data_IF_163019300912
#
_entry.id   IF_163019300912
#
_cell.length_a   1.000
_cell.length_b   1.000
_cell.length_c   1.000
_cell.angle_alpha   90.00
_cell.angle_beta   90.00
_cell.angle_gamma   90.00
#
_symmetry.space_group_name_H-M   'P 1'
#
loop_
_entity.id
_entity.type
_entity.pdbx_description
1 polymer ?
#
# COMPACT_ATOMS: atom_id res chain seq x y z
N UNK A 1 28.73 3.60 15.90
CA UNK A 1 29.03 2.87 17.14
C UNK A 1 28.23 3.42 18.45
N UNK A 2 28.56 4.98 18.49
CA UNK A 2 28.54 6.02 19.73
C UNK A 2 26.94 6.00 20.01
N UNK A 3 25.92 6.31 19.10
CA UNK A 3 24.23 5.85 18.87
C UNK A 3 23.39 4.83 19.46
N UNK A 4 24.47 3.59 19.15
CA UNK A 4 24.32 2.23 19.60
C UNK A 4 24.45 2.08 21.13
N UNK A 5 25.95 2.89 21.29
CA UNK A 5 26.37 2.13 22.85
C UNK A 5 25.52 2.73 23.65
N UNK A 6 24.86 4.23 23.26
CA UNK A 6 23.70 5.39 23.83
C UNK A 6 22.55 4.26 23.79
N UNK A 7 21.69 4.13 23.50
CA UNK A 7 20.55 3.19 23.55
C UNK A 7 20.53 2.29 24.06
N UNK A 8 21.58 1.58 24.25
CA UNK A 8 22.13 0.43 24.76
C UNK A 8 22.08 1.16 26.46
N UNK A 9 22.83 1.87 26.42
CA UNK A 9 22.71 2.36 28.03
C UNK A 9 21.63 2.77 28.73
N UNK A 10 21.12 3.74 27.96
CA UNK A 10 19.76 4.26 28.03
C UNK A 10 18.37 3.51 28.46
N UNK A 11 18.47 2.11 27.82
CA UNK A 11 17.88 1.07 27.72
C UNK A 11 17.99 0.29 29.07
N UNK A 12 18.89 0.35 29.54
CA UNK A 12 19.39 -0.51 30.76
C UNK A 12 19.39 0.90 32.04
N UNK A 13 19.18 1.69 31.73
CA UNK A 13 18.56 2.71 32.92
C UNK A 13 17.35 2.55 32.82
N UNK A 14 16.38 2.57 31.42
CA UNK A 14 14.93 2.49 31.83
C UNK A 14 14.54 0.87 32.78
N UNK A 15 15.15 -0.15 32.02
CA UNK A 15 14.74 -1.07 33.01
C UNK A 15 15.53 -1.41 34.25
N UNK A 16 16.04 -0.12 35.18
CA UNK A 16 16.23 0.40 36.47
C UNK A 16 15.41 0.41 37.71
N UNK A 17 15.41 0.00 38.68
CA UNK A 17 14.07 -0.26 39.95
C UNK A 17 13.53 1.14 40.03
N UNK A 18 14.10 2.26 39.72
CA UNK A 18 13.54 3.46 39.80
C UNK A 18 13.23 4.07 38.74
N UNK A 19 12.13 3.88 38.00
CA UNK A 19 12.46 4.56 36.58
C UNK A 19 10.55 4.77 36.55
N UNK A 20 10.53 6.02 35.87
CA UNK A 20 9.35 6.35 35.94
C UNK A 20 8.87 6.95 34.64
N UNK A 21 7.63 7.18 34.09
CA UNK A 21 7.02 7.18 32.85
C UNK A 21 7.42 8.84 31.99
N UNK A 22 7.81 9.51 32.86
CA UNK A 22 8.55 11.37 32.59
C UNK A 22 9.70 10.88 31.70
N UNK A 23 10.41 9.56 32.13
CA UNK A 23 11.88 9.47 31.61
C UNK A 23 11.40 8.55 29.62
N UNK A 24 10.11 7.91 29.82
CA UNK A 24 10.27 7.67 28.49
C UNK A 24 9.20 8.83 27.83
N UNK A 25 8.65 9.69 27.72
CA UNK A 25 8.77 10.25 27.50
C UNK A 25 10.14 11.14 27.08
N UNK A 26 11.22 11.80 27.76
CA UNK A 26 11.99 12.29 26.98
C UNK A 26 13.00 11.70 26.33
N UNK A 27 13.18 10.28 26.56
CA UNK A 27 13.39 9.46 25.25
C UNK A 27 13.34 9.45 24.31
N UNK A 28 12.11 9.61 24.03
CA UNK A 28 11.27 9.64 22.48
C UNK A 28 11.39 10.84 21.81
N UNK A 29 11.66 12.41 22.97
CA UNK A 29 11.72 13.82 22.72
C UNK A 29 13.41 13.41 22.44
N UNK A 30 14.39 12.49 23.04
CA UNK A 30 15.70 12.24 22.19
C UNK A 30 15.76 12.10 20.89
N UNK A 31 14.95 10.91 20.81
CA UNK A 31 14.82 9.99 19.99
C UNK A 31 14.54 10.86 18.35
N UNK A 32 13.27 11.87 18.50
CA UNK A 32 12.76 12.93 17.86
C UNK A 32 14.08 13.84 17.53
N UNK A 33 14.64 14.52 18.27
CA UNK A 33 16.00 15.10 18.21
C UNK A 33 17.16 14.77 17.33
N UNK A 34 17.15 13.23 17.86
CA UNK A 34 17.93 12.75 16.81
C UNK A 34 17.56 12.45 15.70
N UNK A 35 16.39 12.14 14.98
CA UNK A 35 15.94 11.82 14.04
C UNK A 35 16.08 13.26 12.92
N UNK A 36 15.92 14.26 13.71
CA UNK A 36 15.72 15.67 12.94
C UNK A 36 17.13 15.95 12.15
N UNK A 37 18.32 15.56 12.89
CA UNK A 37 19.60 15.83 12.59
C UNK A 37 19.69 14.26 11.41
N UNK A 38 19.27 13.31 12.06
CA UNK A 38 20.05 12.33 10.98
C UNK A 38 18.05 10.75 11.15
N UNK A 39 17.78 11.15 9.74
CA UNK A 39 16.15 10.64 9.94
C UNK A 39 16.43 9.11 9.14
N UNK A 40 17.53 8.73 8.61
CA UNK A 40 17.72 7.26 8.14
C UNK A 40 18.68 6.54 9.61
N UNK A 41 18.60 7.00 10.31
CA UNK A 41 19.12 5.78 11.60
C UNK A 41 18.41 5.06 12.27
N UNK A 42 18.91 3.67 11.77
CA UNK A 42 18.05 2.53 12.57
C UNK A 42 17.81 2.27 13.87
N UNK A 43 19.20 3.10 14.71
CA UNK A 43 19.31 2.44 15.78
C UNK A 43 18.01 3.28 16.44
N UNK A 44 18.27 4.13 16.44
CA UNK A 44 17.38 5.42 16.86
C UNK A 44 15.91 5.15 16.71
N UNK A 45 15.44 4.57 15.35
CA UNK A 45 14.68 4.20 15.30
C UNK A 45 13.60 2.83 16.21
N UNK A 46 14.70 1.66 15.91
CA UNK A 46 14.97 0.35 17.21
C UNK A 46 14.79 1.04 18.28
N UNK A 47 15.28 1.82 19.16
CA UNK A 47 15.19 2.42 20.17
C UNK A 47 13.74 2.81 20.59
N UNK A 48 13.51 3.59 19.58
CA UNK A 48 12.20 4.68 19.62
C UNK A 48 10.69 4.01 19.72
N UNK A 49 10.76 2.55 18.73
CA UNK A 49 9.66 1.17 18.72
C UNK A 49 9.84 0.70 20.28
N UNK A 50 11.03 0.69 20.55
CA UNK A 50 11.28 -0.36 21.75
C UNK A 50 10.84 0.41 23.28
N UNK A 51 10.63 1.87 23.14
CA UNK A 51 10.37 2.73 24.16
C UNK A 51 8.76 2.88 24.18
N UNK A 52 8.18 3.02 22.49
CA UNK A 52 6.57 2.73 22.26
C UNK A 52 6.05 1.63 22.83
N UNK A 53 6.59 0.57 23.14
CA UNK A 53 6.28 -0.92 23.63
C UNK A 53 6.37 -0.73 25.14
N UNK A 54 7.27 0.02 25.58
CA UNK A 54 7.43 -0.14 27.16
C UNK A 54 6.15 0.96 27.40
N UNK A 55 5.43 1.88 26.60
CA UNK A 55 4.91 2.55 26.84
C UNK A 55 3.38 1.95 27.34
N UNK A 56 3.26 1.44 25.62
CA UNK A 56 1.99 0.54 25.94
C UNK A 56 1.78 -0.78 26.56
N UNK A 57 3.15 -1.11 27.66
CA UNK A 57 2.97 -2.36 28.41
C UNK A 57 2.12 -1.50 30.10
N UNK A 58 2.50 -0.09 29.69
CA UNK A 58 2.27 0.57 31.37
C UNK A 58 0.40 1.03 31.38
N UNK A 59 -0.60 0.78 30.37
CA UNK A 59 -1.51 1.13 29.77
C UNK A 59 -2.11 2.77 29.89
N UNK A 60 -0.95 3.16 29.24
CA UNK A 60 -1.54 4.68 28.98
C UNK A 60 -2.39 5.22 27.64
N UNK A 61 -2.93 6.22 27.24
CA UNK A 61 -3.37 6.55 26.11
C UNK A 61 -2.16 6.74 25.01
N UNK A 62 -2.22 5.02 24.57
CA UNK A 62 -1.39 4.66 23.48
C UNK A 62 -2.16 5.36 22.23
N UNK A 63 -3.04 6.10 21.73
CA UNK A 63 -3.86 6.91 21.07
C UNK A 63 -3.16 8.00 20.51
N UNK A 64 -3.29 8.98 21.45
CA UNK A 64 -2.11 10.48 21.36
C UNK A 64 -0.50 10.20 21.21
N UNK A 65 -0.30 9.01 21.44
CA UNK A 65 1.23 8.54 20.93
C UNK A 65 1.61 8.39 19.99
N UNK A 66 0.32 7.68 18.99
CA UNK A 66 0.03 7.38 18.18
C UNK A 66 -0.02 8.39 16.85
N UNK A 67 -0.76 9.27 17.12
CA UNK A 67 -1.04 10.37 16.39
C UNK A 67 0.28 11.47 16.35
N UNK A 68 0.82 11.72 17.38
CA UNK A 68 2.52 12.59 17.50
C UNK A 68 3.07 11.55 16.92
N UNK A 69 3.29 9.80 17.01
CA UNK A 69 4.35 9.39 15.71
C UNK A 69 3.89 9.72 14.72
N UNK A 70 2.82 9.90 14.23
CA UNK A 70 2.11 10.01 12.44
C UNK A 70 2.27 11.37 12.21
N UNK A 71 2.41 12.62 13.03
CA UNK A 71 3.09 13.70 12.78
C UNK A 71 4.15 13.91 12.54
N UNK A 72 4.99 13.04 13.48
CA UNK A 72 6.67 13.19 13.03
C UNK A 72 6.97 12.32 11.85
N UNK A 73 6.25 11.14 11.48
CA UNK A 73 6.64 10.78 10.57
C UNK A 73 6.74 11.53 9.30
N UNK A 74 5.49 12.10 9.26
CA UNK A 74 5.11 12.89 8.46
C UNK A 74 6.04 14.06 7.80
N UNK A 75 6.53 14.72 9.25
CA UNK A 75 7.25 15.24 9.08
C UNK A 75 8.91 15.05 8.53
N UNK A 76 9.55 13.88 9.02
CA UNK A 76 10.78 13.35 8.58
C UNK A 76 10.28 12.94 7.18
N UNK A 77 9.27 12.63 6.37
CA UNK A 77 9.27 12.35 5.32
C UNK A 77 9.02 13.96 4.29
N UNK A 78 8.66 14.59 4.44
CA UNK A 78 9.11 16.03 3.62
C UNK A 78 10.07 16.42 4.03
N UNK A 79 11.07 16.05 5.01
CA UNK A 79 12.45 16.75 4.95
C UNK A 79 13.68 15.49 4.38
N UNK A 80 12.74 14.34 4.09
CA UNK A 80 14.15 13.13 3.88
C UNK A 80 13.29 12.39 2.95
N UNK A 81 12.93 12.53 1.53
CA UNK A 81 12.80 11.63 0.33
C UNK A 81 12.55 10.21 0.46
N UNK A 82 11.71 9.03 -0.22
CA UNK A 82 11.78 8.10 0.33
C UNK A 82 12.85 7.77 1.60
N UNK A 83 11.93 8.12 2.89
CA UNK A 83 12.87 7.32 3.88
C UNK A 83 11.54 5.88 4.07
N UNK A 84 11.84 4.87 3.45
CA UNK A 84 11.81 3.72 4.14
C UNK A 84 11.57 3.20 5.94
N UNK A 85 12.27 3.82 6.49
CA UNK A 85 12.49 3.24 7.67
C UNK A 85 11.48 4.26 8.46
N UNK A 86 11.02 5.52 8.11
CA UNK A 86 9.84 6.22 8.89
C UNK A 86 8.64 5.51 8.07
N UNK A 87 8.64 5.11 7.25
CA UNK A 87 6.84 4.50 6.52
C UNK A 87 7.24 2.76 7.17
N UNK A 88 7.98 2.56 6.97
CA UNK A 88 8.02 1.34 8.09
C UNK A 88 7.91 1.29 9.72
N UNK A 89 8.73 2.06 10.13
CA UNK A 89 7.74 2.30 12.11
C UNK A 89 6.16 2.87 11.86
N UNK A 90 5.69 3.49 10.86
CA UNK A 90 4.44 3.69 10.50
C UNK A 90 3.65 2.60 10.58
N UNK A 91 4.07 1.63 9.73
CA UNK A 91 3.59 0.31 9.44
C UNK A 91 3.13 -0.38 10.71
N UNK A 92 4.42 -0.25 11.56
CA UNK A 92 4.41 -1.20 12.43
C UNK A 92 3.95 -0.96 13.68
N UNK A 93 3.12 0.64 13.47
CA UNK A 93 2.29 0.96 14.83
C UNK A 93 1.09 0.65 14.55
N UNK A 94 0.69 0.01 13.30
CA UNK A 94 -0.96 -0.48 13.08
C UNK A 94 -1.56 -1.33 14.33
N UNK A 95 -0.90 -2.20 14.41
CA UNK A 95 -1.45 -3.40 15.49
C UNK A 95 -1.30 -2.37 16.85
N UNK A 96 -1.05 -1.25 16.89
CA UNK A 96 -1.42 -0.31 18.20
C UNK A 96 -2.68 0.35 18.03
N UNK A 97 -3.23 0.48 16.94
CA UNK A 97 -4.11 1.67 16.30
C UNK A 97 -5.62 1.27 16.23
N UNK A 98 -6.62 1.44 17.16
CA UNK A 98 -8.08 1.18 16.77
C UNK A 98 -8.74 0.82 15.26
N UNK A 99 -9.77 0.54 15.07
CA UNK A 99 -10.14 0.82 14.06
C UNK A 99 -10.42 1.90 13.24
N UNK A 100 -10.98 2.77 13.97
CA UNK A 100 -10.92 3.83 13.66
C UNK A 100 -9.92 5.00 13.72
N UNK A 101 -8.72 4.86 14.31
CA UNK A 101 -7.81 5.51 13.68
C UNK A 101 -6.89 4.72 12.57
N UNK A 102 -6.68 3.74 12.24
CA UNK A 102 -6.31 3.15 10.91
C UNK A 102 -7.29 3.95 9.63
N UNK A 103 -9.05 3.94 10.02
CA UNK A 103 -9.44 4.12 9.01
C UNK A 103 -9.08 6.26 8.43
N UNK A 104 -9.23 6.72 9.95
CA UNK A 104 -8.32 8.08 10.11
C UNK A 104 -7.14 8.28 9.16
N UNK A 105 -6.17 7.37 9.33
CA UNK A 105 -4.67 7.32 9.00
C UNK A 105 -4.97 6.72 7.40
N UNK A 106 -5.84 5.96 6.48
CA UNK A 106 -6.47 5.69 5.63
C UNK A 106 -6.54 6.94 4.59
N UNK A 107 -7.47 7.77 5.26
CA UNK A 107 -8.19 9.05 4.58
C UNK A 107 -6.69 10.21 4.82
N UNK A 108 -5.71 10.36 5.82
CA UNK A 108 -4.78 11.13 5.55
C UNK A 108 -3.94 11.08 4.48
N UNK A 109 -3.62 9.76 4.47
CA UNK A 109 -2.26 8.77 3.36
C UNK A 109 -3.06 8.88 2.28
N UNK A 110 -4.66 8.96 1.72
CA UNK A 110 -4.72 9.35 0.41
C UNK A 110 -4.30 10.77 0.02
N UNK A 111 -4.53 11.63 0.80
CA UNK A 111 -3.85 13.35 0.65
C UNK A 111 -2.64 13.48 -0.19
N UNK A 112 -1.54 12.28 0.92
CA UNK A 112 -0.33 12.58 0.77
C UNK A 112 -0.05 11.57 -0.61
N UNK A 113 -0.18 10.52 -0.51
CA UNK A 113 0.40 9.98 -2.23
C UNK A 113 -0.19 10.73 -3.30
N UNK A 114 -1.42 11.18 -3.61
CA UNK A 114 -1.87 11.70 -4.30
C UNK A 114 -0.70 12.96 -4.50
N UNK A 115 0.37 13.51 -3.98
CA UNK A 115 1.12 14.52 -3.97
C UNK A 115 2.37 13.81 -4.17
N UNK A 116 2.45 12.66 -3.38
CA UNK A 116 4.18 11.64 -3.95
C UNK A 116 3.83 10.47 -4.64
N UNK A 117 3.03 10.30 -5.94
CA UNK A 117 2.53 9.09 -6.41
C UNK A 117 3.55 8.17 -7.12
N UNK A 118 5.10 8.96 -7.12
CA UNK A 118 6.07 7.92 -7.35
C UNK A 118 6.65 7.27 -5.84
N UNK A 119 6.44 7.68 -4.98
CA UNK A 119 7.17 7.34 -3.73
C UNK A 119 5.87 5.77 -3.13
N UNK A 120 6.70 4.51 -3.54
CA UNK A 120 6.01 3.12 -3.25
C UNK A 120 6.42 2.99 -1.48
N UNK A 121 7.03 3.75 -1.15
CA UNK A 121 7.36 3.45 0.09
C UNK A 121 5.48 4.12 1.08
N UNK A 122 4.70 5.08 0.71
CA UNK A 122 3.46 5.31 1.17
C UNK A 122 2.35 4.30 0.60
N UNK A 123 2.90 4.00 -0.45
CA UNK A 123 1.44 3.16 -0.62
C UNK A 123 1.85 1.33 -0.28
N UNK A 124 2.87 1.47 0.16
CA UNK A 124 2.65 0.27 1.07
C UNK A 124 2.18 0.67 2.22
N UNK A 125 2.38 1.51 2.97
CA UNK A 125 1.90 2.02 4.19
C UNK A 125 0.46 1.84 4.12
N UNK A 126 -0.23 2.61 2.84
CA UNK A 126 -1.99 2.51 2.29
C UNK A 126 -2.27 1.28 2.55
N UNK A 127 -1.32 0.36 1.69
CA UNK A 127 -1.73 -1.27 1.80
C UNK A 127 -1.48 -1.87 3.60
N UNK A 128 -0.87 -1.38 4.07
CA UNK A 128 -1.06 -2.35 5.44
C UNK A 128 -1.86 -1.70 6.38
N UNK A 129 -2.60 -0.21 5.99
CA UNK A 129 -3.79 0.08 6.65
C UNK A 129 -4.75 -0.86 6.11
N UNK A 130 -5.04 -0.53 4.68
CA UNK A 130 -6.34 -1.50 4.01
C UNK A 130 -6.27 -3.16 4.55
N UNK A 131 -4.83 -3.94 4.88
CA UNK A 131 -4.88 -5.17 5.62
C UNK A 131 -4.92 -5.34 6.83
N UNK A 132 -5.01 -4.07 7.52
CA UNK A 132 -5.53 -4.42 9.21
C UNK A 132 -6.55 -3.97 8.81
N UNK A 133 -7.32 -3.05 8.07
CA UNK A 133 -8.62 -3.20 8.09
C UNK A 133 -9.68 -4.34 7.60
N UNK A 134 -9.41 -5.31 6.65
CA UNK A 134 -9.43 -6.53 6.37
C UNK A 134 -9.54 -7.84 7.65
N UNK A 135 -7.97 -7.49 8.29
CA UNK A 135 -7.79 -8.59 9.02
C UNK A 135 -8.91 -8.15 10.29
N UNK A 136 -8.94 -7.05 10.73
CA UNK A 136 -10.06 -6.68 11.98
C UNK A 136 -11.34 -7.03 11.64
N UNK A 137 -12.01 -7.48 10.59
CA UNK A 137 -12.90 -7.92 9.97
C UNK A 137 -13.41 -9.21 10.42
N UNK A 138 -12.18 -10.27 10.63
CA UNK A 138 -11.80 -11.68 10.79
C UNK A 138 -11.56 -12.19 12.29
N UNK A 139 -11.37 -11.19 12.62
CA UNK A 139 -11.76 -11.01 14.16
C UNK A 139 -12.83 -11.00 15.59
N UNK A 140 -13.58 -10.04 14.36
CA UNK A 140 -14.91 -9.45 15.27
C UNK A 140 -15.98 -10.51 14.27
N UNK A 141 -15.71 -11.96 15.18
CA UNK A 141 -16.71 -12.74 14.57
C UNK A 141 -18.54 -12.06 15.32
N UNK A 142 -18.90 -11.20 15.16
CA UNK A 142 -19.99 -10.59 15.65
C UNK A 142 -20.36 -10.54 13.90
N UNK A 143 -21.33 -11.18 13.82
CA UNK A 143 -22.36 -11.19 12.39
C UNK A 143 -22.79 -10.17 12.02
N UNK A 144 -21.84 -8.61 11.34
CA UNK A 144 -22.24 -7.71 11.03
C UNK A 144 -21.88 -7.68 9.68
N UNK A 145 -22.32 -8.39 8.50
CA UNK A 145 -22.87 -8.21 7.13
C UNK A 145 -22.22 -6.62 6.50
N UNK A 146 -22.42 -5.55 7.35
CA UNK A 146 -22.28 -4.42 7.10
C UNK A 146 -20.81 -4.18 7.10
N UNK A 147 -20.00 -4.21 8.49
CA UNK A 147 -18.67 -4.57 8.22
C UNK A 147 -17.70 -4.63 7.49
N UNK A 148 -18.11 -6.39 6.74
CA UNK A 148 -17.46 -6.29 5.55
C UNK A 148 -17.94 -5.74 4.45
N UNK A 149 -19.48 -5.80 4.13
CA UNK A 149 -19.65 -4.96 2.79
C UNK A 149 -19.07 -3.34 2.93
N UNK A 150 -18.68 -2.94 4.29
CA UNK A 150 -18.08 -0.98 4.03
C UNK A 150 -16.65 -1.63 3.58
N UNK A 151 -15.83 -2.29 4.17
CA UNK A 151 -14.36 -2.52 4.03
C UNK A 151 -14.52 -3.31 2.13
N UNK A 152 -15.76 -3.87 1.28
CA UNK A 152 -15.29 -4.03 0.14
C UNK A 152 -15.54 -2.52 -0.30
N UNK A 153 -16.77 -1.75 -0.34
CA UNK A 153 -16.95 -0.45 -0.47
C UNK A 153 -15.42 0.49 -1.04
N UNK A 154 -14.75 0.62 0.86
CA UNK A 154 -14.14 1.17 0.45
C UNK A 154 -12.46 0.24 -0.53
N UNK A 155 -12.53 -0.82 -0.80
CA UNK A 155 -11.44 -0.96 -1.73
C UNK A 155 -11.79 -1.17 -3.05
N UNK A 156 -13.56 -0.55 -3.45
CA UNK A 156 -13.41 -0.60 -4.23
C UNK A 156 -13.44 0.76 -4.85
N UNK A 157 -13.83 2.21 -3.84
CA UNK A 157 -13.29 3.42 -3.95
C UNK A 157 -11.68 3.39 -4.21
N UNK A 158 -10.61 2.56 -3.32
CA UNK A 158 -9.72 2.82 -3.50
C UNK A 158 -8.84 2.39 -5.03
N UNK A 159 -9.58 1.34 -5.42
CA UNK A 159 -9.29 0.66 -7.23
C UNK A 159 -9.72 1.96 -8.25
N UNK A 160 -11.02 2.87 -7.72
CA UNK A 160 -11.26 4.02 -8.72
C UNK A 160 -10.41 5.04 -8.31
N UNK A 161 -9.98 5.13 -7.06
CA UNK A 161 -8.86 5.72 -6.94
C UNK A 161 -7.26 6.07 -7.27
N UNK A 162 -6.76 4.82 -7.57
CA UNK A 162 -5.90 4.24 -8.33
C UNK A 162 -6.20 4.23 -9.42
N UNK A 163 -6.90 3.95 -9.98
CA UNK A 163 -7.56 4.23 -11.92
C UNK A 163 -7.17 6.08 -12.23
N UNK A 164 -7.99 6.91 -11.36
CA UNK A 164 -7.97 8.11 -11.69
C UNK A 164 -6.44 8.62 -11.71
N UNK A 165 -5.31 7.78 -10.35
CA UNK A 165 -4.28 8.69 -10.19
C UNK A 165 -3.07 7.74 -11.39
N UNK A 166 -3.79 6.72 -12.36
CA UNK A 166 -2.81 6.11 -13.35
C UNK A 166 -3.40 6.68 -14.57
N UNK A 167 -4.52 7.29 -14.77
CA UNK A 167 -4.80 8.28 -15.82
C UNK A 167 -4.01 9.39 -16.04
N UNK A 168 -4.16 10.07 -14.76
CA UNK A 168 -3.30 11.39 -14.28
C UNK A 168 -2.18 11.34 -14.35
N UNK A 169 -1.42 10.53 -13.95
CA UNK A 169 0.16 9.91 -13.48
C UNK A 169 1.17 9.22 -14.45
N UNK A 170 0.90 9.05 -15.64
CA UNK A 170 1.67 8.09 -16.35
C UNK A 170 2.84 7.44 -16.21
N UNK A 171 3.13 6.69 -16.49
CA UNK A 171 4.88 6.12 -16.67
C UNK A 171 5.19 6.08 -14.84
N UNK A 172 3.93 5.78 -14.06
CA UNK A 172 4.74 5.58 -12.28
C UNK A 172 4.37 4.10 -12.17
N UNK A 173 5.29 3.61 -11.94
CA UNK A 173 5.44 2.15 -11.85
C UNK A 173 4.85 1.83 -9.99
N UNK A 174 4.69 2.49 -9.16
CA UNK A 174 4.12 2.72 -7.75
C UNK A 174 2.80 2.31 -7.78
N UNK A 175 2.17 2.89 -8.46
CA UNK A 175 0.33 2.81 -9.21
C UNK A 175 0.55 1.78 -9.39
N UNK A 176 0.91 1.13 -10.43
CA UNK A 176 0.76 -0.02 -10.89
C UNK A 176 1.31 -1.20 -10.14
N UNK A 177 2.21 -0.86 -9.26
CA UNK A 177 2.44 -1.75 -8.08
C UNK A 177 1.15 -1.93 -6.61
N UNK A 178 0.52 -0.60 -6.80
CA UNK A 178 -0.36 -0.92 -5.82
C UNK A 178 -1.02 -1.27 -6.53
N UNK A 179 -1.65 -1.29 -7.56
CA UNK A 179 -3.17 -1.52 -8.68
C UNK A 179 -2.87 -3.16 -8.44
N UNK A 180 -2.16 -4.33 -8.75
CA UNK A 180 -1.86 -5.13 -8.68
C UNK A 180 -2.04 -5.78 -7.38
N UNK A 181 -1.52 -5.36 -6.24
CA UNK A 181 -2.30 -5.72 -4.73
C UNK A 181 -4.06 -5.36 -4.61
N UNK A 182 -4.46 -4.14 -4.85
CA UNK A 182 -5.81 -4.42 -5.33
C UNK A 182 -6.87 -5.39 -6.24
N UNK A 183 -6.35 -5.64 -7.18
CA UNK A 183 -6.65 -6.39 -7.79
C UNK A 183 -6.27 -7.70 -7.48
N UNK A 184 -5.49 -8.29 -7.01
CA UNK A 184 -5.20 -9.59 -6.46
C UNK A 184 -5.96 -10.08 -5.44
N UNK A 185 -6.16 -9.03 -3.99
CA UNK A 185 -7.23 -9.43 -3.29
C UNK A 185 -8.94 -8.87 -3.39
N UNK A 186 -8.98 -8.05 -4.22
CA UNK A 186 -10.15 -7.64 -5.21
C UNK A 186 -11.01 -9.07 -6.10
N UNK A 187 -10.14 -9.91 -6.84
CA UNK A 187 -10.06 -10.64 -7.09
C UNK A 187 -10.72 -11.86 -6.20
N UNK A 188 -9.62 -11.99 -5.29
CA UNK A 188 -9.83 -13.31 -4.21
C UNK A 188 -11.27 -13.10 -3.48
N UNK A 189 -11.51 -11.73 -3.26
CA UNK A 189 -13.01 -11.83 -2.78
C UNK A 189 -13.93 -12.23 -3.75
N UNK A 190 -14.00 -11.71 -5.19
CA UNK A 190 -15.30 -11.69 -5.79
C UNK A 190 -14.88 -13.57 -6.12
N UNK A 191 -13.82 -14.03 -6.28
CA UNK A 191 -13.77 -16.09 -6.13
C UNK A 191 -14.77 -16.62 -4.96
N UNK A 192 -14.48 -15.76 -3.75
CA UNK A 192 -14.81 -16.41 -2.71
C UNK A 192 -16.67 -15.76 -2.23
N UNK A 193 -17.55 -15.03 -2.64
CA UNK A 193 -18.40 -14.25 -2.72
C UNK A 193 -19.58 -15.23 -3.56
N UNK A 194 -20.24 -16.14 -2.83
CA UNK A 194 -21.67 -16.91 -3.16
C UNK A 194 -22.43 -15.59 -4.16
N UNK A 195 -22.41 -14.30 -3.75
CA UNK A 195 -23.38 -13.18 -5.18
C UNK A 195 -22.40 -13.35 -5.63
N UNK A 196 -22.80 -13.81 -6.99
CA UNK A 196 -21.91 -13.78 -7.77
C UNK A 196 -22.17 -12.93 -9.34
N UNK A 197 -23.26 -12.42 -8.91
CA UNK A 197 -24.37 -11.82 -9.88
C UNK A 197 -24.58 -10.15 -9.47
N UNK A 198 -24.47 -9.55 -10.52
CA UNK A 198 -24.88 -7.90 -10.19
C UNK A 198 -26.41 -8.33 -11.05
N UNK A 199 -27.44 -6.97 -10.54
CA UNK A 199 -28.68 -6.94 -11.07
C UNK A 199 -29.03 -6.95 -12.80
N UNK A 200 -28.57 -7.06 -13.20
CA UNK A 200 -27.75 -7.28 -14.72
C UNK A 200 -27.38 -8.86 -15.47
N UNK A 201 -27.75 -9.68 -13.91
CA UNK A 201 -27.05 -10.99 -14.64
C UNK A 201 -25.85 -11.03 -14.94
N UNK A 202 -25.01 -10.30 -15.14
CA UNK A 202 -23.48 -10.52 -15.36
C UNK A 202 -22.59 -10.67 -14.23
N UNK A 203 -21.72 -11.48 -14.30
CA UNK A 203 -20.94 -11.54 -12.87
C UNK A 203 -19.82 -10.71 -12.89
N UNK A 204 -19.81 -10.35 -11.24
CA UNK A 204 -18.65 -9.27 -11.37
C UNK A 204 -17.60 -9.25 -11.13
N UNK A 205 -16.94 -10.41 -11.30
CA UNK A 205 -15.67 -11.07 -11.95
C UNK A 205 -15.35 -10.12 -13.20
N UNK A 206 -16.50 -10.60 -14.54
CA UNK A 206 -16.44 -10.17 -15.51
C UNK A 206 -16.25 -8.62 -15.53
N UNK A 207 -16.97 -7.80 -14.97
CA UNK A 207 -17.47 -5.95 -15.12
C UNK A 207 -15.87 -6.33 -14.49
N UNK A 208 -15.20 -6.44 -13.55
CA UNK A 208 -13.57 -6.41 -13.24
C UNK A 208 -12.76 -6.25 -14.47
N UNK A 209 -12.55 -7.45 -15.03
CA UNK A 209 -11.96 -7.73 -16.32
C UNK A 209 -12.15 -6.56 -16.95
N UNK A 210 -13.19 -6.49 -17.49
CA UNK A 210 -13.67 -5.54 -18.34
C UNK A 210 -13.09 -4.25 -18.09
N UNK A 211 -13.48 -3.74 -17.34
CA UNK A 211 -12.63 -2.31 -16.88
C UNK A 211 -10.87 -2.55 -16.71
N UNK A 212 -10.21 -3.54 -16.38
CA UNK A 212 -8.90 -3.84 -16.60
C UNK A 212 -8.72 -3.59 -18.36
N UNK A 213 -9.29 -4.14 -19.10
CA UNK A 213 -8.80 -4.02 -20.36
C UNK A 213 -9.71 -3.08 -20.77
N UNK A 214 -10.06 -2.10 -20.45
CA UNK A 214 -10.53 -1.04 -20.59
C UNK A 214 -9.85 0.02 -20.64
N UNK A 215 -8.93 -0.03 -19.31
CA UNK A 215 -7.97 0.76 -18.71
C UNK A 215 -6.61 0.38 -19.38
N UNK A 216 -6.40 -1.09 -20.02
CA UNK A 216 -4.88 -0.66 -21.06
C UNK A 216 -5.42 -0.58 -22.17
N UNK A 217 -6.69 -0.74 -22.85
CA UNK A 217 -7.00 0.14 -23.99
C UNK A 217 -6.75 1.91 -23.80
N UNK A 218 -7.13 2.28 -23.50
CA UNK A 218 -6.71 3.23 -22.60
C UNK A 218 -5.50 3.99 -22.54
N UNK A 219 -4.84 3.35 -22.12
CA UNK A 219 -3.15 3.33 -22.33
C UNK A 219 -2.56 3.12 -23.54
N UNK A 220 -2.82 2.10 -23.74
CA UNK A 220 -2.47 1.62 -25.56
C UNK A 220 -2.41 2.75 -26.25
N UNK A 221 -3.60 3.60 -26.28
CA UNK A 221 -3.90 4.72 -27.23
C UNK A 221 -4.16 6.12 -26.57
N UNK A 222 -2.90 6.37 -25.51
CA UNK A 222 -2.81 7.08 -25.23
C UNK A 222 -1.57 7.98 -26.26
N UNK A 223 -1.48 9.32 -26.60
CA UNK A 223 -0.46 9.68 -27.61
C UNK A 223 0.90 10.09 -26.92
N UNK A 224 1.54 9.75 -28.15
CA UNK A 224 3.11 10.04 -27.62
C UNK A 224 3.59 11.38 -27.07
N UNK A 225 4.00 11.20 -25.70
CA UNK A 225 4.54 12.44 -25.20
C UNK A 225 5.68 12.65 -25.70
N UNK A 226 6.33 14.00 -25.28
CA UNK A 226 7.98 14.25 -25.64
C UNK A 226 8.76 13.80 -24.28
N UNK A 227 8.15 13.30 -23.41
CA UNK A 227 9.19 12.66 -21.65
C UNK A 227 9.05 11.12 -22.06
N UNK A 228 7.94 10.56 -22.91
CA UNK A 228 8.63 9.08 -22.94
C UNK A 228 7.78 8.33 -21.70
N UNK A 229 6.64 8.95 -21.12
CA UNK A 229 6.25 8.48 -19.65
C UNK A 229 4.72 8.09 -20.31
N UNK A 230 4.35 7.92 -21.80
CA UNK A 230 3.31 7.00 -22.26
C UNK A 230 3.99 6.20 -23.01
N UNK A 231 4.69 5.58 -23.19
CA UNK A 231 5.46 4.54 -23.73
C UNK A 231 5.82 3.84 -22.45
N UNK A 232 6.38 4.31 -21.27
CA UNK A 232 6.53 3.50 -19.80
C UNK A 232 4.74 3.26 -19.48
N UNK A 233 4.09 3.76 -19.79
CA UNK A 233 2.68 3.46 -19.22
C UNK A 233 2.29 2.32 -19.68
N UNK A 234 2.02 2.65 -21.52
CA UNK A 234 1.86 1.26 -22.01
C UNK A 234 2.77 0.15 -21.59
N UNK A 235 3.71 0.17 -21.22
CA UNK A 235 4.29 -0.88 -21.22
C UNK A 235 4.23 -1.68 -19.34
N UNK A 236 3.84 -1.04 -18.43
CA UNK A 236 3.29 -1.45 -17.44
C UNK A 236 1.52 -1.92 -17.34
N UNK A 237 0.94 -0.94 -18.02
CA UNK A 237 -0.38 -1.47 -18.25
C UNK A 237 -0.51 -2.89 -19.22
N UNK A 238 0.26 -3.31 -19.89
CA UNK A 238 0.41 -4.52 -20.80
C UNK A 238 1.09 -5.59 -19.53
N UNK A 239 2.08 -5.18 -18.50
CA UNK A 239 2.76 -5.64 -17.62
C UNK A 239 1.77 -6.49 -16.88
N UNK A 240 0.93 -5.03 -16.42
CA UNK A 240 -0.24 -5.79 -15.51
C UNK A 240 -1.01 -6.79 -15.74
N UNK A 241 -1.23 -7.23 -17.26
CA UNK A 241 -2.67 -7.78 -17.68
C UNK A 241 -2.07 -9.15 -17.89
N UNK A 242 -0.83 -8.99 -18.00
CA UNK A 242 0.21 -10.73 -17.85
C UNK A 242 0.55 -10.65 -16.29
N UNK A 243 0.53 -9.96 -15.79
CA UNK A 243 0.66 -10.58 -13.95
C UNK A 243 -0.72 -11.05 -13.66
N UNK A 244 -1.46 -10.19 -13.80
CA UNK A 244 -3.34 -11.20 -13.29
C UNK A 244 -3.28 -12.23 -14.33
N UNK A 245 -3.06 -12.28 -15.18
CA UNK A 245 -3.25 -13.61 -16.17
C UNK A 245 -2.48 -14.77 -15.38
N UNK A 246 -1.54 -14.53 -15.31
CA UNK A 246 -0.47 -15.64 -14.18
C UNK A 246 -0.64 -15.48 -12.79
N UNK A 247 -0.86 -14.72 -11.97
CA UNK A 247 -1.13 -14.48 -10.58
C UNK A 247 -2.57 -15.01 -10.07
N UNK A 248 -3.73 -15.11 -11.20
CA UNK A 248 -4.85 -15.65 -10.16
C UNK A 248 -5.20 -16.51 -11.55
N UNK A 249 -5.28 -17.57 -11.83
CA UNK A 249 -5.64 -18.82 -12.65
C UNK A 249 -6.59 -19.04 -13.28
N UNK A 250 -7.36 -18.83 -11.84
CA UNK A 250 -8.93 -19.05 -12.11
C UNK A 250 -9.25 -17.30 -13.35
N UNK A 251 -9.17 -16.38 -13.25
CA UNK A 251 -9.63 -15.22 -14.53
C UNK A 251 -9.12 -15.48 -15.44
N UNK A 252 -7.82 -16.47 -15.74
CA UNK A 252 -6.63 -16.51 -17.11
C UNK A 252 -7.82 -16.41 -18.20
N UNK A 253 -8.82 -17.83 -18.10
CA UNK A 253 -9.46 -17.55 -19.74
C UNK A 253 -10.64 -16.64 -19.87
N UNK A 254 -11.30 -16.12 -18.99
CA UNK A 254 -12.20 -15.57 -19.18
C UNK A 254 -11.09 -13.60 -19.19
N UNK A 255 -10.16 -13.56 -19.31
CA UNK A 255 -9.68 -12.08 -19.48
C UNK A 255 -8.99 -12.48 -21.23
N UNK A 256 -8.46 -13.42 -21.12
CA UNK A 256 -7.71 -13.65 -22.97
C UNK A 256 -8.86 -13.46 -23.55
N UNK A 257 -10.23 -14.20 -23.05
CA UNK A 257 -11.28 -13.93 -24.09
C UNK A 257 -11.95 -12.45 -24.45
N UNK A 258 -11.74 -11.81 -23.00
CA UNK A 258 -11.93 -10.12 -23.34
C UNK A 258 -10.33 -9.15 -23.96
N UNK A 259 -9.22 -10.05 -23.92
CA UNK A 259 -8.06 -9.58 -24.21
C UNK A 259 -8.31 -9.20 -26.32
N UNK A 260 -9.29 -10.45 -26.19
CA UNK A 260 -9.53 -9.95 -27.91
C UNK A 260 -9.70 -9.10 -28.41
N UNK A 261 -10.60 -8.61 -27.84
CA UNK A 261 -10.84 -7.14 -28.46
C UNK A 261 -9.87 -5.90 -28.58
N UNK A 262 -8.65 -5.98 -28.12
CA UNK A 262 -7.65 -5.06 -28.34
C UNK A 262 -6.54 -6.14 -28.66
N UNK A 263 -6.16 -7.15 -29.24
CA UNK A 263 -5.88 -8.27 -29.64
C UNK A 263 -5.25 -9.31 -28.58
N UNK A 264 -3.92 -10.76 -29.35
CA UNK A 264 -3.97 -11.80 -28.21
C UNK A 264 -2.55 -10.84 -27.04
N UNK A 265 -2.77 -11.29 -26.01
CA UNK A 265 -1.47 -10.56 -25.43
C UNK A 265 -0.08 -11.08 -25.70
N UNK A 266 0.09 -11.79 -26.47
CA UNK A 266 1.51 -11.70 -27.24
C UNK A 266 1.47 -10.26 -28.04
N UNK A 267 0.43 -9.95 -29.19
CA UNK A 267 0.35 -8.79 -29.50
C UNK A 267 0.41 -7.72 -29.01
N UNK A 268 -0.35 -7.52 -27.74
CA UNK A 268 -0.32 -6.34 -26.56
C UNK A 268 1.35 -6.17 -26.24
N UNK A 269 2.08 -7.71 -25.56
CA UNK A 269 3.25 -6.92 -25.33
C UNK A 269 3.89 -6.64 -26.03
N UNK A 270 3.99 -7.22 -27.43
CA UNK A 270 5.11 -7.30 -28.67
C UNK A 270 4.60 -5.67 -28.80
N UNK A 271 3.46 -4.59 -28.92
CA UNK A 271 3.32 -3.39 -29.12
C UNK A 271 4.08 -2.66 -28.31
N UNK A 272 3.38 -3.02 -26.41
CA UNK A 272 3.73 -2.34 -25.98
C UNK A 272 5.41 -2.26 -25.32
N UNK A 273 6.14 -3.33 -24.93
CA UNK A 273 7.68 -3.86 -24.33
C UNK A 273 8.24 -4.69 -25.61
N UNK A 274 8.36 -3.96 -27.01
CA UNK A 274 9.32 -5.21 -27.92
C UNK A 274 10.59 -5.50 -27.27
N UNK A 275 11.17 -4.46 -27.02
CA UNK A 275 12.36 -4.56 -25.89
C UNK A 275 12.72 -6.34 -25.13
N UNK A 276 11.44 -6.12 -24.33
CA UNK A 276 11.60 -7.18 -23.77
C UNK A 276 10.90 -8.45 -23.95
N UNK A 277 10.63 -8.53 -25.49
CA UNK A 277 10.50 -9.95 -26.02
C UNK A 277 10.99 -11.29 -25.41
N UNK A 278 12.09 -11.30 -25.12
CA UNK A 278 12.60 -12.69 -24.07
C UNK A 278 11.91 -12.80 -23.30
N UNK A 279 12.07 -12.13 -22.30
CA UNK A 279 11.18 -12.12 -20.81
C UNK A 279 9.48 -12.11 -21.16
N UNK A 280 9.14 -11.50 -21.60
CA UNK A 280 7.68 -12.14 -21.73
C UNK A 280 7.17 -13.23 -22.70
N UNK A 281 8.04 -13.89 -23.93
CA UNK A 281 7.46 -15.02 -24.25
C UNK A 281 7.98 -16.44 -23.22
N UNK A 282 8.73 -16.02 -22.58
CA UNK A 282 9.03 -17.14 -21.75
C UNK A 282 8.02 -17.16 -20.30
N UNK A 283 7.45 -16.61 -20.39
CA UNK A 283 6.27 -16.03 -19.04
C UNK A 283 4.97 -16.23 -19.38
N UNK A 284 4.45 -16.54 -21.36
CA UNK A 284 3.49 -16.64 -21.45
C UNK A 284 3.25 -17.86 -21.56
N UNK A 285 4.26 -18.34 -22.33
CA UNK A 285 4.74 -20.02 -22.03
C UNK A 285 3.93 -20.72 -20.83
#
# INVERSE_FOLDING_TARGET
MVVLCFFSFGRKMVLSVNYDFTKLKDELQLCALILSYSPKNESTWSHRRWVIKKVSEHNQDVSELIERESVLVKEIAEKSKMNYRAWRHRCWLIPYMTRKQVLNELKKSTKWNELHVADNCCFHYQRSLLLALLDSCHVEDTEDSLDRKSVHLLWKEELTWNEMLIRRYQGRESLWIHRRFLSQLWVKFLLSSEETECAAGTSLVDLFLAQEIYLLSDCLNTPTDEFGEACVQTELAALYILWISKQVPAVKLKLEERLQSVGSLEDVLARACPQRSRLWTHLIA
#
